data_IF_802040084208
#
_entry.id   IF_802040084208
#
_cell.length_a   1.000
_cell.length_b   1.000
_cell.length_c   1.000
_cell.angle_alpha   90.00
_cell.angle_beta   90.00
_cell.angle_gamma   90.00
#
_symmetry.space_group_name_H-M   'P 1'
#
loop_
_entity.id
_entity.type
_entity.pdbx_description
1 polymer ?
#
# COMPACT_ATOMS: atom_id res chain seq x y z
N UNK A 1 5.49 0.25 19.95
CA UNK A 1 4.71 -0.73 19.03
C UNK A 1 4.74 -1.71 19.97
N UNK A 2 3.62 -2.83 19.86
CA UNK A 2 3.04 -4.26 20.64
C UNK A 2 3.53 -4.86 19.53
N UNK A 3 3.74 -5.73 19.78
CA UNK A 3 4.12 -6.83 18.85
C UNK A 3 2.77 -7.54 18.37
N UNK A 4 1.23 -7.13 18.97
CA UNK A 4 0.28 -7.45 18.52
C UNK A 4 -0.25 -6.81 17.12
N UNK A 5 0.32 -5.24 17.38
CA UNK A 5 -0.24 -4.16 16.44
C UNK A 5 0.72 -4.52 14.95
N UNK A 6 2.15 -4.78 15.16
CA UNK A 6 2.74 -5.26 14.17
C UNK A 6 2.11 -5.92 13.01
N UNK A 7 1.69 -7.21 13.73
CA UNK A 7 1.66 -8.34 13.51
C UNK A 7 -0.46 -7.91 12.27
N UNK A 8 -0.92 -7.31 13.02
CA UNK A 8 -1.94 -7.15 12.82
C UNK A 8 -2.14 -5.81 11.41
N UNK A 9 -0.66 -5.10 11.59
CA UNK A 9 -0.46 -4.39 9.95
C UNK A 9 0.08 -5.09 9.33
N UNK A 10 0.87 -5.67 9.38
CA UNK A 10 1.47 -6.48 8.53
C UNK A 10 0.28 -8.05 7.72
N UNK A 11 -0.45 -8.70 8.72
CA UNK A 11 -1.72 -8.95 7.72
C UNK A 11 -2.43 -8.18 7.19
N UNK A 12 -2.91 -6.66 7.75
CA UNK A 12 -3.28 -5.95 6.78
C UNK A 12 -2.51 -5.94 5.53
N UNK A 13 -1.64 -5.26 5.23
CA UNK A 13 -0.46 -5.19 4.17
C UNK A 13 -0.60 -6.16 2.73
N UNK A 14 -0.41 -7.53 3.77
CA UNK A 14 -0.18 -8.71 3.09
C UNK A 14 -2.03 -8.89 1.86
N UNK A 15 -3.33 -9.09 2.96
CA UNK A 15 -4.66 -8.63 2.33
C UNK A 15 -4.86 -7.43 1.38
N UNK A 16 -4.23 -6.11 1.66
CA UNK A 16 -4.87 -5.25 0.63
C UNK A 16 -3.98 -5.83 -0.93
N UNK A 17 -2.32 -6.01 -0.76
CA UNK A 17 -2.15 -6.81 -1.89
C UNK A 17 -2.50 -7.75 -2.63
N UNK A 18 -3.13 -8.46 -1.68
CA UNK A 18 -3.64 -9.53 -2.26
C UNK A 18 -5.57 -9.05 -2.94
N UNK A 19 -5.91 -8.06 -2.38
CA UNK A 19 -6.76 -7.83 -2.67
C UNK A 19 -6.68 -6.69 -4.23
N UNK A 20 -5.38 -5.93 -4.30
CA UNK A 20 -4.77 -5.39 -5.49
C UNK A 20 -4.77 -6.35 -6.38
N UNK A 21 -4.25 -7.81 -6.31
CA UNK A 21 -4.16 -8.46 -7.20
C UNK A 21 -5.07 -8.98 -8.13
N UNK A 22 -6.07 -8.96 -7.11
CA UNK A 22 -7.70 -9.68 -7.43
C UNK A 22 -8.35 -8.89 -8.04
N UNK A 23 -8.43 -7.28 -7.60
CA UNK A 23 -9.17 -6.11 -8.61
C UNK A 23 -8.51 -6.09 -9.80
N UNK A 24 -7.32 -5.64 -10.15
CA UNK A 24 -6.42 -5.38 -11.09
C UNK A 24 -5.74 -6.49 -11.74
N UNK A 25 -6.15 -7.93 -11.45
CA UNK A 25 -5.11 -9.08 -11.82
C UNK A 25 -3.46 -8.96 -11.57
N UNK A 26 -2.91 -9.85 -11.59
CA UNK A 26 -1.33 -10.31 -11.69
C UNK A 26 -0.97 -9.38 -12.19
N UNK A 27 -0.57 -8.03 -12.84
CA UNK A 27 -0.35 -7.40 -13.90
C UNK A 27 1.19 -7.14 -13.33
N UNK A 28 2.43 -7.33 -13.94
CA UNK A 28 3.40 -6.82 -13.82
C UNK A 28 3.55 -5.52 -13.76
N UNK A 29 3.92 -4.17 -13.11
CA UNK A 29 4.47 -3.15 -12.92
C UNK A 29 5.91 -2.45 -13.21
N UNK A 30 5.80 -1.74 -13.17
CA UNK A 30 7.09 -1.11 -13.35
C UNK A 30 7.71 -0.61 -12.32
N UNK A 31 8.72 0.01 -11.69
CA UNK A 31 9.05 0.71 -10.74
C UNK A 31 8.33 1.86 -10.86
N UNK A 32 8.10 3.08 -11.95
CA UNK A 32 7.81 4.10 -12.22
C UNK A 32 5.63 3.83 -12.53
N UNK A 33 5.35 2.61 -12.14
CA UNK A 33 4.32 2.82 -12.34
C UNK A 33 3.76 2.46 -10.76
N UNK A 34 4.68 1.88 -9.90
CA UNK A 34 4.30 1.69 -8.87
C UNK A 34 4.30 2.85 -8.33
N UNK A 35 5.63 3.60 -8.09
CA UNK A 35 5.67 5.10 -8.02
C UNK A 35 4.58 6.46 -8.35
N UNK A 36 3.79 6.03 -9.16
CA UNK A 36 2.83 6.79 -9.85
C UNK A 36 1.75 5.94 -8.42
N UNK A 37 1.28 5.07 -8.71
CA UNK A 37 -0.09 4.91 -7.78
C UNK A 37 0.31 4.99 -6.08
N UNK A 38 1.45 4.93 -5.71
CA UNK A 38 2.07 5.06 -4.43
C UNK A 38 1.68 6.89 -4.15
N UNK A 39 2.57 7.87 -4.81
CA UNK A 39 2.44 8.90 -5.08
C UNK A 39 0.68 9.71 -5.30
N UNK A 40 0.07 8.55 -5.83
CA UNK A 40 -1.69 9.28 -5.87
C UNK A 40 -2.20 8.95 -4.02
N UNK A 41 -2.22 7.63 -3.88
CA UNK A 41 -2.53 7.40 -2.38
C UNK A 41 -1.64 8.30 -1.18
N UNK A 42 -0.56 8.83 -1.41
CA UNK A 42 -0.04 10.10 -0.63
C UNK A 42 -1.14 10.99 -0.83
N UNK A 43 -1.26 11.67 -1.71
CA UNK A 43 -1.95 13.10 -1.88
C UNK A 43 -3.55 12.44 -1.59
N UNK A 44 -3.92 11.52 -1.36
CA UNK A 44 -5.02 11.24 -0.56
C UNK A 44 -5.42 10.90 0.71
N UNK A 45 -4.13 10.39 1.60
CA UNK A 45 -3.28 10.53 2.54
C UNK A 45 -3.50 12.00 3.58
N UNK A 46 -2.63 12.75 2.58
CA UNK A 46 -2.70 14.01 3.21
C UNK A 46 -4.33 14.78 3.48
N UNK A 47 -5.01 14.67 2.16
CA UNK A 47 -6.38 14.86 2.64
C UNK A 47 -7.14 14.19 3.36
N UNK A 48 -6.84 13.37 3.74
CA UNK A 48 -7.52 12.32 4.68
C UNK A 48 -6.98 13.05 6.02
N UNK A 49 -5.82 13.74 6.53
CA UNK A 49 -5.03 13.81 7.65
C UNK A 49 -5.51 15.48 7.31
N UNK A 50 -6.03 15.91 6.52
CA UNK A 50 -6.47 17.33 6.83
C UNK A 50 -7.99 17.87 7.47
N UNK A 51 -8.63 16.48 6.61
CA UNK A 51 -9.86 16.16 7.63
C UNK A 51 -9.96 15.62 8.83
N UNK A 52 -9.37 15.58 9.44
CA UNK A 52 -9.02 14.19 11.00
C UNK A 52 -9.81 13.37 10.62
N UNK A 53 -9.74 12.33 9.47
CA UNK A 53 -10.63 11.41 8.94
C UNK A 53 -9.79 9.78 9.30
N UNK A 54 -10.03 9.54 10.50
CA UNK A 54 -9.15 8.51 11.00
C UNK A 54 -8.99 7.08 10.45
N UNK A 55 -10.15 6.98 9.22
CA UNK A 55 -10.80 5.66 9.11
C UNK A 55 -10.02 5.83 7.67
N UNK A 56 -10.00 6.88 6.65
CA UNK A 56 -9.33 6.95 5.43
C UNK A 56 -7.97 7.06 5.77
N UNK A 57 -7.77 7.74 6.75
CA UNK A 57 -6.11 7.75 7.41
C UNK A 57 -5.53 6.02 7.27
N UNK A 58 -6.65 5.42 7.60
CA UNK A 58 -5.55 3.95 7.92
C UNK A 58 -5.69 3.30 6.61
N UNK A 59 -6.99 3.07 5.95
CA UNK A 59 -7.23 2.81 4.50
C UNK A 59 -6.05 3.17 3.68
N UNK A 60 -5.67 4.73 3.50
CA UNK A 60 -4.51 5.46 2.55
C UNK A 60 -3.31 5.10 2.80
N UNK A 61 -3.13 4.70 4.41
CA UNK A 61 -1.70 4.10 5.12
C UNK A 61 -1.50 2.50 3.98
N UNK A 62 -2.72 1.48 4.07
CA UNK A 62 -2.52 0.04 3.50
C UNK A 62 -2.43 0.11 1.85
N UNK A 63 -3.08 1.40 0.95
CA UNK A 63 -3.29 1.41 -0.09
C UNK A 63 -1.55 2.20 -0.44
N UNK A 64 -1.01 2.49 0.62
CA UNK A 64 0.50 2.80 -0.06
C UNK A 64 1.22 1.78 0.42
N UNK A 65 1.47 1.11 1.30
CA UNK A 65 2.08 0.66 1.96
C UNK A 65 2.09 -1.05 1.36
N UNK A 66 1.10 -1.49 0.59
CA UNK A 66 0.83 -2.87 -0.20
C UNK A 66 1.80 -2.51 -1.50
N UNK A 67 1.45 -1.68 -2.42
CA UNK A 67 2.06 -1.08 -3.57
C UNK A 67 3.76 -1.24 -3.62
N UNK A 68 4.20 -0.23 -2.07
CA UNK A 68 5.68 -0.48 -1.70
C UNK A 68 6.28 -1.89 -1.56
N UNK A 69 5.41 -2.90 -1.04
CA UNK A 69 6.10 -4.25 -0.90
C UNK A 69 5.75 -4.97 -2.17
N UNK A 70 4.61 -4.36 -3.46
CA UNK A 70 5.17 -5.55 -4.59
C UNK A 70 6.26 -4.68 -4.87
N UNK A 71 6.35 -3.47 -5.13
CA UNK A 71 7.58 -2.51 -5.97
C UNK A 71 9.35 -3.47 -4.99
N UNK A 72 9.11 -3.00 -3.75
CA UNK A 72 10.41 -4.08 -2.79
C UNK A 72 10.29 -5.39 -4.06
N UNK A 73 9.09 -6.21 -3.68
CA UNK A 73 9.67 -7.43 -4.55
C UNK A 73 10.00 -7.62 -5.87
N UNK A 74 9.69 -6.69 -7.00
CA UNK A 74 10.24 -6.78 -8.13
C UNK A 74 11.62 -6.10 -8.36
N UNK A 75 11.66 -5.02 -7.53
CA UNK A 75 13.30 -4.82 -7.68
C UNK A 75 14.48 -5.94 -6.60
N UNK A 76 13.35 -6.54 -5.90
CA UNK A 76 14.55 -7.80 -5.50
C UNK A 76 14.38 -8.69 -6.55
N UNK A 77 13.38 -9.33 -7.29
CA UNK A 77 13.42 -10.08 -8.39
C UNK A 77 14.25 -9.34 -9.68
N UNK A 78 14.59 -8.26 -9.98
CA UNK A 78 15.16 -7.84 -11.26
C UNK A 78 16.56 -7.61 -10.99
N UNK A 79 16.87 -8.04 -9.59
CA UNK A 79 18.32 -8.25 -8.53
C UNK A 79 19.61 -9.25 -9.22
#
# INVERSE_FOLDING_TARGET
MTEEITNSFLTKVDLQAEINRLQHGNIRRSIQEWSLIIGTHFGHLFNAVRRNDHAEIEKEILHITAPLLEMYQENVNAS
#
